data_IF_766186577765
#
_entry.id   IF_766186577765
#
_cell.length_a   1.000
_cell.length_b   1.000
_cell.length_c   1.000
_cell.angle_alpha   90.00
_cell.angle_beta   90.00
_cell.angle_gamma   90.00
#
_symmetry.space_group_name_H-M   'P 1'
#
loop_
_entity.id
_entity.type
_entity.pdbx_description
1 polymer ?
#
# COMPACT_ATOMS: atom_id res chain seq x y z
N UNK A 1 10.13 -6.00 -15.19
CA UNK A 1 10.30 -7.63 -14.54
C UNK A 1 8.89 -7.23 -13.82
N UNK A 2 8.11 -8.42 -13.62
CA UNK A 2 6.95 -8.57 -12.90
C UNK A 2 6.61 -8.97 -11.69
N UNK A 3 6.03 -7.70 -10.68
CA UNK A 3 5.90 -7.30 -9.62
C UNK A 3 4.57 -8.62 -9.11
N UNK A 4 4.57 -8.71 -7.44
CA UNK A 4 3.72 -9.44 -7.01
C UNK A 4 2.31 -8.18 -6.89
N UNK A 5 2.32 -6.81 -7.19
CA UNK A 5 1.61 -6.24 -7.18
C UNK A 5 1.04 -6.28 -8.57
N UNK A 6 1.32 -6.47 -9.60
CA UNK A 6 1.17 -6.56 -11.28
C UNK A 6 0.54 -7.96 -11.29
N UNK A 7 0.90 -9.03 -10.47
CA UNK A 7 0.34 -10.26 -10.68
C UNK A 7 -1.22 -10.16 -9.80
N UNK A 8 -1.18 -9.63 -8.95
CA UNK A 8 -2.12 -9.16 -7.98
C UNK A 8 -3.69 -8.46 -8.87
N UNK A 9 -2.82 -7.34 -9.39
CA UNK A 9 -4.07 -6.48 -10.41
C UNK A 9 -4.60 -7.53 -11.77
N UNK A 10 -3.51 -8.15 -12.28
CA UNK A 10 -3.38 -9.11 -13.31
C UNK A 10 -4.72 -10.05 -12.93
N UNK A 11 -4.44 -10.31 -12.02
CA UNK A 11 -5.56 -11.80 -11.32
C UNK A 11 -7.21 -10.97 -11.22
N UNK A 12 -6.91 -9.95 -10.30
CA UNK A 12 -8.10 -9.05 -9.68
C UNK A 12 -8.70 -8.83 -11.09
N UNK A 13 -8.31 -8.24 -12.09
CA UNK A 13 -8.70 -7.79 -13.54
C UNK A 13 -9.45 -8.89 -14.07
N UNK A 14 -8.73 -10.34 -14.12
CA UNK A 14 -9.45 -11.65 -14.83
C UNK A 14 -10.20 -12.57 -14.41
N UNK A 15 -10.54 -11.39 -12.90
CA UNK A 15 -11.83 -12.17 -11.99
C UNK A 15 -12.92 -11.35 -11.79
N UNK A 16 -12.64 -9.93 -12.04
CA UNK A 16 -13.36 -8.73 -11.27
C UNK A 16 -13.77 -8.98 -10.43
N UNK A 17 -12.16 -9.26 -9.75
CA UNK A 17 -12.43 -8.74 -7.88
C UNK A 17 -12.48 -7.37 -7.92
N UNK A 18 -12.92 -6.54 -6.81
CA UNK A 18 -12.47 -5.33 -6.17
C UNK A 18 -11.00 -5.45 -5.77
N UNK A 19 -10.37 -4.23 -5.61
CA UNK A 19 -9.29 -4.06 -5.64
C UNK A 19 -8.95 -2.77 -4.76
N UNK A 20 -8.25 -2.77 -3.60
CA UNK A 20 -7.76 -1.73 -2.98
C UNK A 20 -6.43 -1.87 -2.86
N UNK A 21 -6.16 -0.37 -2.44
CA UNK A 21 -4.56 -0.05 -2.28
C UNK A 21 -4.29 0.74 -1.02
N UNK A 22 -3.14 0.04 0.03
CA UNK A 22 -2.52 0.47 1.00
C UNK A 22 -1.79 1.16 0.74
N UNK A 23 -0.98 2.36 1.45
CA UNK A 23 0.20 2.98 1.36
C UNK A 23 1.35 2.15 1.76
N UNK A 24 1.14 1.11 2.79
CA UNK A 24 1.71 0.60 3.95
C UNK A 24 2.99 1.63 4.47
N UNK A 25 2.48 2.41 4.81
CA UNK A 25 3.25 3.25 5.58
C UNK A 25 3.89 3.45 6.83
N UNK A 26 5.49 3.28 6.68
CA UNK A 26 6.15 2.91 7.87
C UNK A 26 7.08 4.34 8.45
N UNK A 27 6.77 5.20 7.96
CA UNK A 27 6.86 6.85 7.94
C UNK A 27 5.88 7.75 7.72
N UNK A 28 5.71 8.96 8.40
CA UNK A 28 5.11 9.89 8.17
C UNK A 28 4.78 10.75 7.23
N UNK A 29 5.79 10.63 6.23
CA UNK A 29 5.83 11.18 5.05
C UNK A 29 5.67 10.14 3.88
N UNK A 30 5.51 9.00 4.05
CA UNK A 30 4.41 8.08 3.51
C UNK A 30 3.01 7.95 3.62
N UNK A 31 2.20 8.38 4.61
CA UNK A 31 0.83 8.86 4.33
C UNK A 31 0.26 9.50 2.87
N UNK A 32 -0.50 8.57 2.20
CA UNK A 32 -0.86 8.75 1.18
C UNK A 32 -0.50 8.66 0.21
N UNK A 33 1.27 7.76 0.13
CA UNK A 33 1.48 7.10 -1.31
C UNK A 33 0.88 5.98 -2.22
N UNK A 34 -0.48 5.65 -1.84
CA UNK A 34 -1.10 4.89 -2.05
C UNK A 34 -2.92 5.26 -1.74
N UNK A 35 -3.63 5.60 -2.44
CA UNK A 35 -5.15 6.02 -2.12
C UNK A 35 -6.14 5.30 -3.33
N UNK A 36 -7.10 4.97 -2.10
CA UNK A 36 -8.12 4.99 -3.21
C UNK A 36 -9.32 5.66 -2.92
N UNK A 37 -9.84 5.94 -4.34
CA UNK A 37 -10.47 7.31 -4.64
C UNK A 37 -11.85 6.25 -5.52
N UNK A 38 -12.86 6.76 -4.11
CA UNK A 38 -14.17 6.23 -4.53
C UNK A 38 -15.66 6.96 -4.07
N UNK A 39 -16.73 6.88 -4.61
CA UNK A 39 -17.93 8.01 -4.27
C UNK A 39 -18.31 6.88 -2.97
N UNK A 40 -18.35 7.75 -2.05
CA UNK A 40 -19.03 6.89 -0.60
C UNK A 40 -19.13 8.61 0.53
N UNK A 41 -20.39 7.73 1.26
CA UNK A 41 -20.58 8.91 2.34
C UNK A 41 -19.29 8.60 3.61
N UNK A 42 -19.65 9.43 4.36
CA UNK A 42 -18.96 9.75 5.96
C UNK A 42 -18.65 8.70 6.70
N UNK A 43 -18.97 7.38 6.14
CA UNK A 43 -19.39 5.48 7.25
C UNK A 43 -18.92 4.82 6.62
N UNK A 44 -18.46 3.71 7.58
CA UNK A 44 -18.28 2.55 7.26
C UNK A 44 -18.79 1.76 6.11
N UNK A 45 -20.40 2.10 6.09
CA UNK A 45 -20.75 1.02 5.39
C UNK A 45 -20.82 1.57 4.09
N UNK A 46 -21.47 2.56 3.83
CA UNK A 46 -20.50 2.99 2.15
C UNK A 46 -19.64 3.21 1.93
N UNK A 47 -18.54 2.99 2.52
CA UNK A 47 -17.32 2.86 2.27
C UNK A 47 -17.26 1.43 1.69
N UNK A 48 -17.81 0.68 2.58
CA UNK A 48 -17.61 -0.98 1.70
C UNK A 48 -17.95 -1.60 0.93
N UNK A 49 -19.63 -0.82 0.76
CA UNK A 49 -20.45 -0.61 -0.17
C UNK A 49 -20.06 -0.52 -1.39
N UNK A 50 -19.28 0.57 -1.69
CA UNK A 50 -18.42 0.78 -2.64
C UNK A 50 -17.32 -0.03 -3.51
N UNK A 51 -16.47 -0.21 -1.97
CA UNK A 51 -15.86 -1.50 -2.62
C UNK A 51 -16.03 -2.41 -3.09
N UNK A 52 -17.21 -3.04 -2.54
CA UNK A 52 -17.67 -4.11 -2.92
C UNK A 52 -18.60 -4.34 -4.26
N UNK A 53 -18.99 -3.27 -4.65
CA UNK A 53 -19.19 -2.92 -5.88
C UNK A 53 -17.93 -2.75 -7.48
N UNK A 54 -17.18 -2.32 -6.56
CA UNK A 54 -15.44 -2.58 -7.28
C UNK A 54 -15.57 -1.16 -8.27
N UNK A 55 -16.38 0.06 -8.06
CA UNK A 55 -16.19 1.41 -8.22
C UNK A 55 -15.22 2.15 -7.34
N UNK A 56 -13.69 1.74 -7.71
CA UNK A 56 -12.57 2.43 -6.96
C UNK A 56 -11.35 2.58 -8.16
N UNK A 57 -11.14 3.94 -8.04
CA UNK A 57 -10.03 4.08 -8.45
C UNK A 57 -8.79 4.24 -7.50
N UNK A 58 -7.90 3.43 -8.21
CA UNK A 58 -6.22 3.57 -7.03
C UNK A 58 -5.69 4.46 -8.07
N UNK A 59 -4.97 5.48 -6.72
CA UNK A 59 -4.10 6.41 -6.97
C UNK A 59 -2.62 5.93 -6.13
N UNK A 60 -1.53 5.55 -7.37
CA UNK A 60 -0.81 4.81 -5.92
C UNK A 60 0.80 5.45 -6.26
N UNK A 61 1.31 5.54 -6.08
CA UNK A 61 3.03 6.05 -6.73
C UNK A 61 3.93 5.27 -5.81
N UNK A 62 4.80 4.81 -6.65
CA UNK A 62 6.31 4.08 -6.39
C UNK A 62 6.97 4.86 -5.60
N UNK A 63 7.07 4.06 -4.54
CA UNK A 63 8.01 4.70 -3.92
C UNK A 63 9.21 5.00 -3.90
N UNK A 64 9.94 6.31 -3.83
CA UNK A 64 11.40 6.04 -4.19
C UNK A 64 12.24 5.49 -3.45
N UNK A 65 14.07 5.27 -4.50
CA UNK A 65 15.11 4.97 -3.41
C UNK A 65 15.12 4.97 -2.21
N UNK A 66 14.55 6.37 -2.00
CA UNK A 66 14.84 7.15 -0.35
C UNK A 66 14.34 6.42 0.97
N UNK A 67 12.97 5.76 1.37
CA UNK A 67 12.38 5.06 2.15
C UNK A 67 13.67 3.49 2.34
N UNK A 68 13.90 3.08 1.11
CA UNK A 68 14.78 2.10 1.57
C UNK A 68 15.90 1.86 1.91
N UNK A 69 16.41 2.95 1.88
CA UNK A 69 17.75 3.39 3.00
C UNK A 69 17.76 3.54 3.86
N UNK A 70 16.37 4.42 4.26
CA UNK A 70 15.93 4.54 5.88
C UNK A 70 15.85 3.00 6.87
N UNK A 71 15.24 2.25 6.02
CA UNK A 71 14.96 0.65 6.80
C UNK A 71 15.94 0.09 6.83
N UNK A 72 17.16 0.47 5.77
CA UNK A 72 18.11 -0.62 6.18
C UNK A 72 19.25 -0.39 7.47
N UNK A 73 19.51 0.99 7.52
CA UNK A 73 19.75 1.75 8.36
C UNK A 73 19.28 1.38 9.66
N UNK A 74 18.09 1.38 10.05
CA UNK A 74 17.19 0.82 11.49
C UNK A 74 17.71 -0.73 11.30
N UNK A 75 17.79 -1.92 10.31
CA UNK A 75 18.00 -2.94 10.61
C UNK A 75 20.01 -2.85 11.04
N UNK A 76 20.16 -2.50 10.61
CA UNK A 76 21.75 -2.31 10.68
C UNK A 76 22.05 -1.83 12.11
N UNK A 77 21.24 -0.60 12.88
CA UNK A 77 21.25 -0.18 14.26
C UNK A 77 20.92 -1.35 15.23
N UNK A 78 19.66 -1.86 14.16
CA UNK A 78 19.32 -3.20 15.61
C UNK A 78 20.32 -4.21 15.78
N UNK A 79 21.02 -4.88 14.72
CA UNK A 79 21.76 -5.87 14.60
C UNK A 79 22.92 -5.55 15.46
N UNK A 80 23.87 -3.99 15.75
CA UNK A 80 24.96 -3.35 16.05
C UNK A 80 24.15 -3.58 17.95
N UNK A 81 23.42 -2.75 18.08
CA UNK A 81 22.59 -3.03 19.33
C UNK A 81 22.35 -4.65 19.75
N UNK A 82 22.03 -5.64 18.91
CA UNK A 82 22.33 -7.07 19.89
C UNK A 82 23.75 -7.95 19.60
N UNK A 83 24.79 -7.43 19.02
CA UNK A 83 26.05 -7.44 19.34
C UNK A 83 26.88 -7.12 20.43
N UNK A 84 26.34 -5.90 20.81
CA UNK A 84 26.83 -5.26 22.29
C UNK A 84 26.24 -5.85 23.63
N UNK A 85 25.40 -7.06 23.72
CA UNK A 85 25.32 -7.81 24.47
C UNK A 85 26.12 -8.93 24.42
#
# INVERSE_FOLDING_TARGET
RETANKKAKEFAEKYNIPMVAGSDCHTPKEIGAAKNILMADLDEKSVLDAVKTGTIIIDAKRTGMGPHLSTLKLSIKKKLRLKKI
#
